data_IF_075757564796
#
_entry.id   IF_075757564796
#
_cell.length_a   1.000
_cell.length_b   1.000
_cell.length_c   1.000
_cell.angle_alpha   90.00
_cell.angle_beta   90.00
_cell.angle_gamma   90.00
#
_symmetry.space_group_name_H-M   'P 1'
#
loop_
_entity.id
_entity.type
_entity.pdbx_description
1 polymer ?
#
# COMPACT_ATOMS: atom_id res chain seq x y z
N UNK A 1 1.90 -17.03 20.65
CA UNK A 1 2.43 -17.43 19.56
C UNK A 1 1.71 -16.01 18.94
N UNK A 2 2.98 -15.43 18.13
CA UNK A 2 1.87 -14.58 17.21
C UNK A 2 1.53 -14.85 15.88
N UNK A 3 0.65 -14.50 15.34
CA UNK A 3 0.06 -15.04 13.69
C UNK A 3 -0.25 -13.78 12.89
N UNK A 4 0.71 -14.34 12.07
CA UNK A 4 1.78 -13.45 11.10
C UNK A 4 0.76 -13.88 9.30
N UNK A 5 0.43 -12.71 8.69
CA UNK A 5 -0.19 -13.27 6.82
C UNK A 5 0.81 -12.17 6.17
N UNK A 6 1.44 -12.91 5.89
CA UNK A 6 2.74 -12.12 4.51
C UNK A 6 1.85 -11.84 3.15
N UNK A 7 1.67 -10.88 2.02
CA UNK A 7 1.11 -10.64 1.00
C UNK A 7 2.19 -10.06 0.07
N UNK A 8 2.76 -10.72 -1.03
CA UNK A 8 3.77 -9.62 -1.96
C UNK A 8 3.72 -10.67 -2.91
N UNK A 9 3.13 -10.24 -4.36
CA UNK A 9 3.54 -10.71 -5.41
C UNK A 9 4.59 -11.54 -5.88
N UNK A 10 5.48 -10.89 -5.67
CA UNK A 10 6.70 -11.71 -5.80
C UNK A 10 6.84 -12.83 -4.70
N UNK A 11 6.23 -13.99 -5.18
CA UNK A 11 6.32 -15.42 -4.87
C UNK A 11 7.48 -16.03 -4.28
N UNK A 12 8.44 -16.18 -5.16
CA UNK A 12 9.81 -16.31 -3.75
C UNK A 12 10.07 -15.58 -3.22
N UNK A 13 9.83 -14.39 -2.50
CA UNK A 13 10.55 -13.29 -1.69
C UNK A 13 9.25 -13.41 -0.44
N UNK A 14 8.20 -13.59 -0.90
CA UNK A 14 7.04 -13.95 0.07
C UNK A 14 7.26 -15.22 1.00
N UNK A 15 7.44 -16.07 0.10
CA UNK A 15 7.78 -17.38 0.19
C UNK A 15 8.97 -17.83 1.10
N UNK A 16 10.20 -17.17 1.19
CA UNK A 16 11.07 -17.06 2.12
C UNK A 16 11.32 -16.70 2.93
N UNK A 17 10.45 -15.31 2.46
CA UNK A 17 10.12 -14.50 3.94
C UNK A 17 9.28 -15.64 5.10
N UNK A 18 8.53 -16.05 4.59
CA UNK A 18 7.45 -17.05 5.38
C UNK A 18 8.07 -17.95 6.17
N UNK A 19 9.22 -18.86 5.18
CA UNK A 19 10.05 -19.57 5.82
C UNK A 19 10.87 -19.41 6.67
N UNK A 20 11.69 -18.15 6.59
CA UNK A 20 12.66 -17.82 7.65
C UNK A 20 11.82 -17.17 8.74
N UNK A 21 10.72 -16.56 8.96
CA UNK A 21 10.03 -16.14 9.90
C UNK A 21 9.30 -17.45 11.03
N UNK A 22 8.60 -18.56 9.86
CA UNK A 22 8.39 -19.96 10.73
C UNK A 22 9.36 -20.22 11.80
N UNK A 23 10.69 -20.18 11.29
CA UNK A 23 11.51 -21.17 12.01
C UNK A 23 11.74 -20.19 13.85
N UNK A 24 11.01 -19.08 13.84
CA UNK A 24 11.28 -17.92 15.04
C UNK A 24 9.72 -19.25 16.18
N UNK A 25 10.27 -19.59 17.04
CA UNK A 25 9.36 -20.72 18.44
C UNK A 25 8.07 -19.90 18.47
N UNK A 26 8.40 -18.39 18.52
CA UNK A 26 7.04 -17.32 18.77
C UNK A 26 5.95 -17.14 18.02
N UNK A 27 6.60 -17.17 16.53
CA UNK A 27 5.51 -16.93 15.62
C UNK A 27 5.21 -18.10 15.00
N UNK A 28 3.83 -17.45 13.99
CA UNK A 28 3.32 -18.63 13.30
C UNK A 28 2.93 -17.80 11.61
N UNK A 29 3.21 -18.59 10.53
CA UNK A 29 2.75 -18.21 9.60
C UNK A 29 1.41 -18.80 9.10
N UNK A 30 0.52 -17.77 8.99
CA UNK A 30 -1.38 -18.93 8.66
C UNK A 30 -1.25 -18.36 7.73
N UNK A 31 -0.83 -17.40 6.84
CA UNK A 31 -1.30 -16.92 5.15
C UNK A 31 -0.06 -17.07 4.50
N UNK A 32 -0.29 -17.02 3.34
CA UNK A 32 0.95 -16.12 1.96
C UNK A 32 -0.03 -15.84 0.84
N UNK A 33 -0.37 -14.90 0.62
CA UNK A 33 -1.29 -14.15 -0.24
C UNK A 33 -0.42 -13.32 -1.59
N UNK A 34 -0.76 -13.75 -2.98
CA UNK A 34 -0.30 -12.94 -3.81
C UNK A 34 -0.53 -11.71 -4.66
N UNK A 35 -2.13 -11.18 -3.89
CA UNK A 35 -2.36 -10.11 -4.46
C UNK A 35 -3.21 -9.33 -2.97
N UNK A 36 -3.61 -8.50 -3.10
CA UNK A 36 -3.79 -7.45 -2.24
C UNK A 36 -5.27 -7.83 -1.77
N UNK A 37 -6.29 -8.23 -2.67
CA UNK A 37 -8.28 -8.96 -2.33
C UNK A 37 -7.67 -10.64 -1.89
N UNK A 38 -6.55 -11.43 -2.41
CA UNK A 38 -6.25 -12.18 -1.61
C UNK A 38 -6.00 -12.28 -0.09
N UNK A 39 -5.16 -10.93 0.06
CA UNK A 39 -4.83 -10.92 1.76
C UNK A 39 -5.83 -10.42 2.18
N UNK A 40 -6.69 -9.13 1.39
CA UNK A 40 -8.50 -8.64 2.49
C UNK A 40 -8.61 -9.99 2.99
N UNK A 41 -8.77 -10.72 2.28
CA UNK A 41 -10.56 -11.71 2.17
C UNK A 41 -9.53 -12.90 3.22
N UNK A 42 -8.16 -12.94 3.50
CA UNK A 42 -7.38 -13.65 4.36
C UNK A 42 -7.13 -13.03 5.85
N UNK A 43 -7.21 -11.71 5.54
CA UNK A 43 -7.13 -11.00 7.14
C UNK A 43 -8.70 -10.73 7.36
N UNK A 44 -9.40 -10.82 7.15
CA UNK A 44 -11.33 -11.18 7.20
C UNK A 44 -10.97 -12.49 7.92
N UNK A 45 -10.41 -13.73 7.28
CA UNK A 45 -11.02 -14.30 7.65
C UNK A 45 -10.24 -15.32 8.77
N UNK A 46 -8.73 -15.22 9.14
CA UNK A 46 -7.87 -15.64 9.84
C UNK A 46 -7.71 -14.54 11.42
N UNK A 47 -7.95 -13.15 10.90
CA UNK A 47 -7.48 -12.10 11.86
C UNK A 47 -5.93 -12.30 12.85
N UNK A 48 -4.99 -12.23 11.76
CA UNK A 48 -3.62 -12.47 12.44
C UNK A 48 -3.25 -11.39 12.96
N UNK A 49 -2.50 -11.57 14.53
CA UNK A 49 -2.12 -10.09 14.91
C UNK A 49 -1.40 -9.49 14.11
N UNK A 50 -0.67 -10.06 12.98
CA UNK A 50 0.76 -8.80 12.03
C UNK A 50 0.04 -9.63 10.89
N UNK A 51 -0.24 -8.49 9.85
CA UNK A 51 -0.13 -8.45 8.43
C UNK A 51 0.96 -7.61 7.59
N UNK A 52 1.96 -8.38 6.83
CA UNK A 52 3.10 -7.98 6.39
C UNK A 52 2.37 -7.50 4.76
N UNK A 53 2.13 -6.10 4.36
CA UNK A 53 1.55 -6.20 2.80
C UNK A 53 2.82 -5.29 2.03
N UNK A 54 2.72 -6.28 0.68
CA UNK A 54 3.65 -5.01 -0.19
C UNK A 54 2.70 -4.06 -0.59
N UNK A 55 3.40 -3.48 -0.95
CA UNK A 55 2.56 -1.91 -1.39
C UNK A 55 2.35 -2.35 -2.99
N UNK A 56 3.32 -2.56 -3.84
CA UNK A 56 2.51 -3.26 -5.39
C UNK A 56 2.07 -4.26 -5.67
N UNK A 57 0.95 -4.54 -5.34
CA UNK A 57 0.05 -5.97 -5.56
C UNK A 57 -1.36 -5.41 -6.76
N UNK A 58 -1.36 -6.68 -7.41
CA UNK A 58 -2.00 -6.96 -7.93
C UNK A 58 -3.79 -6.48 -7.44
N UNK A 59 -4.88 -6.29 -8.35
CA UNK A 59 -6.01 -5.96 -7.52
C UNK A 59 -6.41 -4.95 -6.35
N UNK A 60 -5.66 -4.74 -5.48
CA UNK A 60 -5.73 -4.29 -4.45
C UNK A 60 -4.15 -4.17 -4.19
N UNK A 61 -3.54 -2.60 -3.86
CA UNK A 61 -2.36 -2.12 -3.53
C UNK A 61 -2.49 -2.48 -2.09
N UNK A 62 -1.39 -2.78 -0.85
CA UNK A 62 -1.61 -2.42 -0.06
C UNK A 62 -1.56 -1.75 0.86
N UNK A 63 -1.69 -0.61 0.28
CA UNK A 63 -2.12 0.57 1.16
C UNK A 63 -3.73 0.77 1.14
N UNK A 64 -4.28 0.04 -0.10
CA UNK A 64 -5.91 -0.25 0.29
C UNK A 64 -6.02 -0.97 0.49
N UNK A 65 -5.59 -2.08 0.70
CA UNK A 65 -5.87 -3.43 2.22
C UNK A 65 -5.78 -2.81 3.42
N UNK A 66 -4.97 -1.95 3.73
CA UNK A 66 -4.77 -1.37 4.72
C UNK A 66 -6.61 -0.19 5.06
N UNK A 67 -6.28 0.45 4.28
CA UNK A 67 -7.45 1.24 4.31
C UNK A 67 -9.17 0.61 4.56
N UNK A 68 -9.18 -0.71 3.94
CA UNK A 68 -10.08 -0.94 4.01
C UNK A 68 -10.31 -2.38 5.41
N UNK A 69 -8.87 -2.70 5.82
CA UNK A 69 -8.82 -2.90 7.10
C UNK A 69 -9.24 -2.45 8.63
N UNK A 70 -8.58 -0.64 8.00
CA UNK A 70 -9.04 0.14 9.38
C UNK A 70 -10.78 0.38 9.50
N UNK A 71 -10.95 0.45 8.21
CA UNK A 71 -12.54 0.63 7.91
C UNK A 71 -13.33 -0.23 8.56
N UNK A 72 -12.82 -1.46 8.57
CA UNK A 72 -13.50 -2.05 8.83
C UNK A 72 -13.57 -3.31 10.35
N UNK A 73 -12.51 -1.91 11.30
CA UNK A 73 -12.66 -2.46 12.47
C UNK A 73 -11.40 -3.38 12.75
N UNK A 74 -10.93 -4.13 12.12
CA UNK A 74 -10.37 -5.33 11.88
C UNK A 74 -9.20 -5.31 12.91
N UNK A 75 -8.80 -5.79 14.34
CA UNK A 75 -7.95 -5.69 15.16
C UNK A 75 -6.47 -6.73 14.56
N UNK A 76 -6.02 -6.41 13.45
CA UNK A 76 -4.79 -6.42 12.47
C UNK A 76 -3.62 -5.65 12.76
N UNK A 77 -2.71 -5.85 12.83
CA UNK A 77 -1.02 -5.32 13.10
C UNK A 77 -1.20 -4.80 11.93
N UNK A 78 -1.05 -3.41 10.95
CA UNK A 78 -0.18 -3.75 9.18
C UNK A 78 1.16 -3.00 9.42
N UNK A 79 1.90 -3.92 9.19
CA UNK A 79 3.37 -3.25 8.44
C UNK A 79 3.28 -3.43 7.10
N UNK A 80 3.75 -1.98 6.22
CA UNK A 80 4.00 -1.78 4.76
C UNK A 80 5.54 -2.62 4.83
N UNK A 81 5.18 -3.43 3.70
CA UNK A 81 6.92 -4.55 3.14
C UNK A 81 7.18 -3.95 1.83
N UNK A 82 8.10 -3.06 1.84
CA UNK A 82 8.38 -2.50 0.06
C UNK A 82 9.76 -2.31 -0.34
N UNK A 83 9.97 -2.51 -1.81
CA UNK A 83 10.95 -1.78 -1.98
C UNK A 83 11.60 -0.46 -2.39
N UNK A 84 10.42 0.01 -2.44
CA UNK A 84 10.66 1.56 -2.67
C UNK A 84 10.22 2.52 -1.22
N UNK A 85 11.25 3.40 -1.27
CA UNK A 85 10.78 4.29 0.15
C UNK A 85 10.50 5.83 -0.49
N UNK A 86 9.30 5.79 -1.13
CA UNK A 86 8.92 6.83 -1.69
C UNK A 86 7.92 7.50 -0.54
N UNK A 87 8.49 8.71 -0.24
CA UNK A 87 7.88 9.96 0.97
C UNK A 87 6.32 9.33 0.92
N UNK A 88 5.25 9.93 -0.06
CA UNK A 88 4.40 9.78 -0.14
C UNK A 88 3.70 8.46 0.56
N UNK A 89 4.36 7.34 0.04
CA UNK A 89 3.87 6.02 0.19
C UNK A 89 3.58 5.76 1.99
N UNK A 90 4.70 6.34 2.74
CA UNK A 90 5.65 6.50 3.75
C UNK A 90 4.20 6.81 4.80
N UNK A 91 3.96 8.19 4.21
CA UNK A 91 3.20 9.17 5.05
C UNK A 91 1.71 8.46 4.69
N UNK A 92 1.25 8.24 3.56
CA UNK A 92 -0.23 7.55 3.17
C UNK A 92 -0.08 6.36 4.24
N UNK A 93 0.41 5.71 4.51
CA UNK A 93 0.83 4.57 5.27
C UNK A 93 0.25 5.13 6.67
N UNK A 94 1.28 6.10 7.25
CA UNK A 94 0.97 6.38 8.41
C UNK A 94 -0.20 7.04 8.73
N UNK A 95 -0.72 7.90 8.14
CA UNK A 95 -1.96 8.24 8.31
C UNK A 95 -3.66 7.56 7.83
N UNK A 96 -3.01 6.53 7.71
CA UNK A 96 -3.57 5.02 7.55
C UNK A 96 -3.59 4.66 8.57
N UNK A 97 -2.75 4.53 9.58
CA UNK A 97 -2.69 3.86 10.70
C UNK A 97 -1.76 2.67 10.66
N UNK A 98 -0.74 2.31 9.72
CA UNK A 98 0.20 1.60 9.54
C UNK A 98 0.79 1.95 10.58
N UNK A 99 1.83 0.23 11.20
CA UNK A 99 2.58 0.08 13.00
C UNK A 99 3.78 0.11 12.20
N UNK A 100 4.26 -0.23 11.14
CA UNK A 100 5.46 -0.31 10.79
C UNK A 100 5.63 0.10 9.33
N UNK A 101 6.72 0.28 8.72
CA UNK A 101 7.45 0.29 7.34
C UNK A 101 8.47 -0.14 7.23
N UNK A 102 8.77 -1.18 6.47
CA UNK A 102 10.19 -2.00 6.49
C UNK A 102 10.19 -1.84 4.34
N UNK A 103 11.54 -2.31 4.79
CA UNK A 103 12.01 -2.30 3.37
C UNK A 103 12.54 -3.53 3.03
N UNK A 104 12.36 -4.07 2.17
CA UNK A 104 12.43 -5.35 1.60
C UNK A 104 14.25 -5.86 1.17
N UNK A 105 15.12 -5.11 1.92
CA UNK A 105 16.44 -5.36 2.02
C UNK A 105 16.96 -5.38 3.50
N UNK A 106 15.93 -5.29 4.64
CA UNK A 106 16.18 -5.59 6.17
C UNK A 106 16.49 -7.23 5.75
N UNK A 107 16.77 -7.87 6.69
CA UNK A 107 16.83 -9.25 7.04
C UNK A 107 15.65 -9.64 7.75
N UNK A 108 15.63 -11.16 7.99
CA UNK A 108 14.64 -11.71 8.37
C UNK A 108 14.20 -11.61 9.91
N UNK A 109 15.57 -11.30 10.76
CA UNK A 109 15.90 -11.30 11.97
C UNK A 109 15.51 -10.08 12.56
N UNK A 110 15.59 -8.79 11.89
CA UNK A 110 14.86 -7.98 11.88
C UNK A 110 13.81 -7.38 12.16
N UNK A 111 13.51 -7.90 10.69
CA UNK A 111 11.79 -7.98 10.18
C UNK A 111 11.11 -8.72 11.23
N UNK A 112 11.27 -10.20 12.35
CA UNK A 112 10.85 -10.69 13.15
C UNK A 112 10.74 -9.91 14.33
N UNK A 113 12.00 -8.92 15.01
CA UNK A 113 11.90 -8.28 15.95
C UNK A 113 10.72 -6.90 15.84
N UNK A 114 10.92 -6.29 14.52
CA UNK A 114 9.65 -5.65 14.01
C UNK A 114 7.87 -6.48 14.31
N UNK A 115 7.67 -7.56 13.72
CA UNK A 115 6.48 -7.87 14.28
C UNK A 115 6.19 -8.02 15.55
N UNK A 116 7.30 -8.45 16.42
CA UNK A 116 7.45 -8.68 17.89
C UNK A 116 6.94 -7.00 18.34
N UNK A 117 7.80 -6.10 18.00
CA UNK A 117 7.52 -4.29 18.53
C UNK A 117 6.09 -4.18 18.12
N UNK A 118 5.79 -4.16 16.42
CA UNK A 118 4.05 -3.93 16.70
C UNK A 118 3.16 -4.69 17.42
N UNK A 119 3.26 -5.81 17.30
CA UNK A 119 2.04 -6.60 18.70
C UNK A 119 2.03 -5.98 20.08
N UNK A 120 3.51 -5.74 20.61
CA UNK A 120 3.46 -5.50 21.54
C UNK A 120 2.60 -3.59 21.69
N UNK A 121 2.97 -3.03 20.01
CA UNK A 121 1.65 -1.62 20.14
C UNK A 121 2.66 -0.28 20.13
N UNK A 122 4.49 -0.99 19.72
CA UNK A 122 4.53 -0.26 19.14
C UNK A 122 4.93 0.30 17.53
N UNK A 123 5.08 1.48 17.29
CA UNK A 123 5.08 1.78 15.38
C UNK A 123 6.61 1.89 15.26
N UNK A 124 6.70 1.27 14.35
CA UNK A 124 8.48 0.95 13.50
C UNK A 124 8.48 1.65 12.50
N UNK A 125 9.05 3.23 12.30
CA UNK A 125 9.36 4.00 11.28
C UNK A 125 10.86 4.17 11.35
N UNK A 126 11.33 4.36 9.80
CA UNK A 126 13.22 5.07 10.37
C UNK A 126 12.65 6.26 10.51
N UNK A 127 13.06 7.47 11.15
CA UNK A 127 13.20 8.50 11.42
C UNK A 127 13.53 9.28 10.40
N UNK A 128 14.41 8.61 8.93
CA UNK A 128 14.79 9.67 7.67
C UNK A 128 13.86 9.53 7.27
N UNK A 129 12.59 8.30 7.29
CA UNK A 129 11.56 8.31 6.29
C UNK A 129 10.18 9.23 6.66
N UNK A 130 10.27 9.24 8.22
CA UNK A 130 9.05 10.18 9.20
C UNK A 130 9.55 11.59 8.81
N UNK A 131 10.66 11.98 8.39
CA UNK A 131 11.41 13.00 7.97
C UNK A 131 10.51 13.61 6.36
N UNK A 132 11.23 12.44 5.50
CA UNK A 132 10.95 12.54 4.30
C UNK A 132 9.77 12.96 4.33
N UNK A 133 7.91 12.15 4.36
CA UNK A 133 7.02 12.90 4.34
C UNK A 133 6.54 13.55 4.66
N UNK A 134 7.24 13.86 6.04
CA UNK A 134 6.63 15.28 6.62
C UNK A 134 6.84 16.61 5.66
N UNK A 135 7.23 16.16 4.68
CA UNK A 135 8.07 17.41 3.73
C UNK A 135 7.24 17.29 2.45
N UNK A 136 5.86 16.64 2.03
CA UNK A 136 5.65 16.50 1.43
C UNK A 136 4.07 17.31 0.99
N UNK A 137 4.11 18.22 -0.28
CA UNK A 137 3.12 18.88 -0.05
C UNK A 137 1.51 18.08 0.13
N UNK A 138 0.73 18.20 0.13
CA UNK A 138 -0.59 17.94 0.95
C UNK A 138 -1.80 17.70 -0.56
N UNK A 139 -2.04 16.16 -0.49
CA UNK A 139 -2.80 16.22 -2.04
C UNK A 139 -3.72 16.98 -2.52
N UNK A 140 -3.27 17.57 -4.04
CA UNK A 140 -4.14 18.42 -4.38
C UNK A 140 -5.32 17.87 -4.90
N UNK A 141 -5.44 16.63 -5.10
CA UNK A 141 -6.82 16.10 -6.15
C UNK A 141 -7.66 15.81 -5.02
N UNK A 142 -8.94 15.68 -6.04
CA UNK A 142 -10.00 15.33 -5.71
C UNK A 142 -9.74 14.17 -5.97
N UNK A 143 -11.43 12.95 -4.79
CA UNK A 143 -11.24 11.67 -4.90
C UNK A 143 -11.61 11.17 -6.70
N UNK A 144 -12.16 11.83 -7.26
CA UNK A 144 -12.18 11.67 -8.82
C UNK A 144 -11.65 12.05 -10.14
N UNK A 145 -9.99 12.92 -9.00
CA UNK A 145 -9.15 12.89 -10.37
C UNK A 145 -8.60 11.68 -9.80
N UNK A 146 -8.31 11.08 -8.51
CA UNK A 146 -7.05 9.83 -8.59
C UNK A 146 -8.22 8.94 -8.74
N UNK A 147 -9.15 8.51 -8.86
CA UNK A 147 -9.79 7.03 -9.69
C UNK A 147 -9.64 7.53 -11.37
N UNK A 148 -9.20 8.49 -11.74
CA UNK A 148 -9.31 8.48 -13.56
C UNK A 148 -7.58 8.77 -13.45
N UNK A 149 -6.83 9.15 -12.64
CA UNK A 149 -5.32 8.72 -12.85
C UNK A 149 -5.11 7.62 -12.71
N UNK A 150 -5.77 6.62 -11.25
CA UNK A 150 -5.36 5.21 -10.99
C UNK A 150 -5.47 4.40 -12.70
N UNK A 151 -6.82 4.47 -13.19
CA UNK A 151 -6.77 3.81 -14.34
C UNK A 151 -6.59 4.33 -15.66
N UNK A 152 -5.64 5.50 -15.89
CA UNK A 152 -4.85 6.18 -16.69
C UNK A 152 -3.06 5.33 -16.31
N UNK A 153 -2.67 4.60 -14.85
CA UNK A 153 -1.82 4.22 -15.01
C UNK A 153 -1.96 2.71 -15.32
N UNK A 154 -2.55 2.04 -15.46
CA UNK A 154 -3.14 1.11 -15.84
C UNK A 154 -3.10 1.11 -17.30
N UNK A 155 -2.86 1.85 -18.42
CA UNK A 155 -2.65 2.04 -19.27
C UNK A 155 -4.30 2.47 -20.19
N UNK A 156 -5.50 2.34 -19.51
CA UNK A 156 -6.98 2.67 -19.89
C UNK A 156 -6.92 3.92 -20.67
N UNK A 157 -7.78 3.94 -22.04
CA UNK A 157 -7.92 4.83 -22.74
C UNK A 157 -8.60 5.74 -22.28
N UNK A 158 -8.87 6.94 -22.56
CA UNK A 158 -10.22 7.58 -22.01
C UNK A 158 -11.81 7.02 -22.32
N UNK A 159 -11.99 6.52 -22.99
CA UNK A 159 -13.27 5.42 -23.26
C UNK A 159 -13.37 4.55 -22.50
N UNK A 160 -12.24 3.78 -22.13
CA UNK A 160 -12.37 2.45 -21.29
C UNK A 160 -12.20 3.45 -19.90
N UNK A 161 -11.59 4.20 -19.28
CA UNK A 161 -11.95 4.92 -17.97
C UNK A 161 -13.75 5.53 -17.82
N UNK A 162 -13.99 6.15 -19.21
CA UNK A 162 -15.51 6.44 -18.79
C UNK A 162 -16.22 5.50 -18.47
N UNK A 163 -16.03 4.07 -19.42
CA UNK A 163 -16.84 2.79 -19.03
C UNK A 163 -16.83 2.84 -17.72
N UNK A 164 -16.13 2.30 -16.95
CA UNK A 164 -15.30 1.88 -16.24
C UNK A 164 -15.98 3.20 -14.85
N UNK A 165 -16.27 4.24 -14.98
CA UNK A 165 -16.31 5.26 -13.52
C UNK A 165 -17.57 5.35 -13.79
N UNK A 166 -18.33 4.88 -15.23
CA UNK A 166 -19.71 5.54 -15.66
C UNK A 166 -19.99 7.02 -15.80
N UNK A 167 -18.95 7.50 -16.43
CA UNK A 167 -18.81 8.93 -16.82
C UNK A 167 -18.61 9.23 -18.13
N UNK A 168 -19.20 10.32 -18.44
CA UNK A 168 -19.13 10.72 -20.14
C UNK A 168 -17.62 11.22 -20.83
N UNK A 169 -17.14 10.59 -21.54
CA UNK A 169 -16.15 10.90 -22.23
C UNK A 169 -15.37 12.20 -21.79
N UNK A 170 -16.07 12.79 -22.26
CA UNK A 170 -15.73 14.79 -22.05
C UNK A 170 -15.64 14.94 -19.88
N UNK A 171 -16.63 14.31 -19.61
CA UNK A 171 -16.58 14.89 -17.81
C UNK A 171 -14.94 13.75 -18.33
N UNK A 172 -14.15 12.57 -18.44
CA UNK A 172 -13.01 12.10 -17.66
C UNK A 172 -11.83 13.05 -18.38
N UNK A 173 -11.97 13.71 -19.88
CA UNK A 173 -11.49 14.94 -20.17
C UNK A 173 -10.81 15.65 -19.26
N UNK A 174 -12.24 16.19 -18.74
CA UNK A 174 -12.11 17.47 -17.29
C UNK A 174 -11.22 17.26 -16.69
N UNK A 175 -11.25 15.77 -15.94
CA UNK A 175 -10.80 15.54 -15.00
C UNK A 175 -9.08 15.24 -14.93
N UNK A 176 -9.05 14.81 -16.37
CA UNK A 176 -7.04 14.63 -16.90
C UNK A 176 -6.96 16.33 -16.65
N UNK A 177 -8.16 16.98 -17.56
CA UNK A 177 -6.89 18.34 -17.93
C UNK A 177 -6.97 19.11 -16.38
N UNK A 178 -8.17 19.27 -15.27
CA UNK A 178 -7.66 19.33 -14.15
C UNK A 178 -6.58 18.76 -13.32
N UNK A 179 -6.45 17.90 -13.69
CA UNK A 179 -5.39 17.20 -12.55
C UNK A 179 -4.13 17.03 -13.19
N UNK A 180 -3.74 17.47 -14.52
CA UNK A 180 -2.55 17.83 -15.50
C UNK A 180 -1.99 19.32 -14.97
N UNK A 181 -3.11 20.03 -14.76
CA UNK A 181 -3.26 21.84 -14.24
C UNK A 181 -2.56 21.50 -12.80
N UNK A 182 -3.20 20.95 -12.06
CA UNK A 182 -3.31 20.91 -10.53
C UNK A 182 -2.03 20.91 -10.30
N UNK A 183 -1.75 19.25 -10.86
CA UNK A 183 0.24 19.17 -10.52
C UNK A 183 1.34 19.79 -11.09
N UNK A 184 1.14 20.72 -12.34
CA UNK A 184 2.01 21.24 -13.52
C UNK A 184 2.16 20.09 -14.16
N UNK A 185 1.90 19.44 -14.75
CA UNK A 185 2.34 18.36 -15.45
C UNK A 185 1.93 18.75 -16.86
N UNK A 186 2.44 17.85 -18.01
CA UNK A 186 2.53 18.59 -18.96
C UNK A 186 1.57 17.61 -20.01
N UNK A 187 1.37 15.91 -19.21
CA UNK A 187 0.99 15.01 -20.09
C UNK A 187 -0.06 14.29 -18.81
N UNK A 188 -1.07 13.42 -19.07
CA UNK A 188 -1.84 12.53 -18.13
C UNK A 188 -1.01 11.31 -17.77
N UNK A 189 -0.35 10.95 -18.61
CA UNK A 189 1.19 10.04 -18.04
C UNK A 189 1.90 10.63 -16.76
N UNK A 190 2.54 11.92 -17.34
CA UNK A 190 3.58 12.07 -16.20
C UNK A 190 2.62 12.63 -14.92
N UNK A 191 1.52 13.37 -14.95
CA UNK A 191 0.46 13.46 -13.62
C UNK A 191 0.08 12.44 -13.09
N UNK A 192 -0.16 10.78 -13.34
CA UNK A 192 -0.68 9.94 -13.26
C UNK A 192 0.91 9.19 -12.17
N UNK A 193 2.03 9.60 -12.97
CA UNK A 193 3.21 9.02 -12.72
C UNK A 193 4.01 9.87 -11.15
N UNK A 194 3.28 10.88 -11.38
CA UNK A 194 3.53 12.16 -10.03
C UNK A 194 2.77 11.69 -8.91
N UNK A 195 1.39 11.28 -9.28
CA UNK A 195 0.49 11.05 -8.33
C UNK A 195 0.52 10.22 -7.42
N UNK A 196 1.18 9.01 -8.36
CA UNK A 196 1.81 8.05 -7.84
C UNK A 196 2.95 7.90 -7.01
N UNK A 197 3.89 8.55 -7.04
CA UNK A 197 5.25 8.42 -6.40
C UNK A 197 4.69 9.76 -5.11
N UNK A 198 3.33 10.44 -5.02
CA UNK A 198 3.60 11.10 -4.49
C UNK A 198 2.30 10.35 -3.02
N UNK A 199 2.20 8.81 -3.39
CA UNK A 199 1.05 8.45 -2.87
C UNK A 199 -0.07 9.06 -2.58
N UNK A 200 -0.79 9.49 -3.84
CA UNK A 200 -2.46 10.16 -3.53
C UNK A 200 -2.66 9.63 -4.69
N UNK A 201 -1.87 8.31 -5.04
CA UNK A 201 -2.97 7.31 -6.17
C UNK A 201 -2.53 6.11 -5.81
#
# INVERSE_FOLDING_TARGET
MITVLIADDQTMFGSALASLIDEEEDLEIVCVCRDGQEALDSIVTYIPNVALLDIEMPKLNGLDVLDEVQKQGINTKIAILTTFQSPGYVRRALESGACAFITKDQDAEEVSNIIRDIHSGKVVVDSALLLSGATLPANPLKPRHQDVLKLTMEGKTVNQIARELYLSHGTVKNYLSEAIQLLHCTSRVEAAHMARTNGWI
#
